data_IF_214891912373
#
_entry.id   IF_214891912373
#
_cell.length_a   1.000
_cell.length_b   1.000
_cell.length_c   1.000
_cell.angle_alpha   90.00
_cell.angle_beta   90.00
_cell.angle_gamma   90.00
#
_symmetry.space_group_name_H-M   'P 1'
#
loop_
_entity.id
_entity.type
_entity.pdbx_description
1 polymer ?
#
# COMPACT_ATOMS: atom_id res chain seq x y z
N UNK A 1 1.87 1.48 -3.93
CA UNK A 1 2.09 0.26 -2.68
C UNK A 1 2.08 0.92 -1.04
N UNK A 2 1.45 -0.26 -0.40
CA UNK A 2 1.11 0.04 1.03
C UNK A 2 2.32 -0.91 1.57
N UNK A 3 3.11 -0.27 2.70
CA UNK A 3 4.05 -0.86 3.92
C UNK A 3 3.57 -0.99 5.18
N UNK A 4 3.20 -2.16 5.65
CA UNK A 4 2.88 -2.35 6.71
C UNK A 4 3.89 -3.23 7.48
N UNK A 5 4.07 -2.76 8.63
CA UNK A 5 4.93 -3.10 9.91
C UNK A 5 4.64 -3.02 11.17
N UNK A 6 4.86 -4.12 11.80
CA UNK A 6 5.15 -3.59 13.30
C UNK A 6 6.02 -2.91 14.02
N UNK A 7 5.53 -2.13 14.92
CA UNK A 7 6.29 -1.19 15.69
C UNK A 7 7.26 -1.78 16.51
N UNK A 8 6.69 -3.20 17.47
CA UNK A 8 8.19 -3.68 18.13
C UNK A 8 8.15 -5.36 17.41
N UNK A 9 8.73 -5.32 15.76
CA UNK A 9 9.41 -6.05 15.22
C UNK A 9 10.82 -6.51 15.80
N UNK A 10 11.05 -7.51 16.15
CA UNK A 10 12.33 -7.77 16.71
C UNK A 10 13.48 -8.25 15.62
N UNK A 11 12.61 -8.66 14.68
CA UNK A 11 13.54 -9.47 13.40
C UNK A 11 13.90 -8.56 12.50
N UNK A 12 12.95 -7.35 11.84
CA UNK A 12 13.05 -6.55 11.10
C UNK A 12 12.81 -5.34 12.03
N UNK A 13 13.79 -4.22 12.10
CA UNK A 13 13.56 -2.93 13.04
C UNK A 13 12.75 -2.02 12.23
N UNK A 14 11.35 -1.27 13.02
CA UNK A 14 10.61 -0.50 12.09
C UNK A 14 11.27 0.39 11.27
N UNK A 15 12.55 0.89 11.77
CA UNK A 15 13.40 1.97 11.25
C UNK A 15 13.71 1.76 9.72
N UNK A 16 13.96 0.29 9.77
CA UNK A 16 14.09 -0.16 7.78
C UNK A 16 12.64 0.67 7.45
N UNK A 17 11.30 -0.09 7.88
CA UNK A 17 10.54 -0.12 7.02
C UNK A 17 10.26 1.82 6.86
N UNK A 18 10.54 2.56 7.65
CA UNK A 18 10.46 4.43 7.65
C UNK A 18 11.59 4.70 6.44
N UNK A 19 12.48 3.89 6.39
CA UNK A 19 13.79 4.14 5.36
C UNK A 19 12.95 4.06 4.62
N UNK A 20 12.39 3.02 4.29
CA UNK A 20 11.95 2.52 2.92
C UNK A 20 10.69 3.78 2.15
N UNK A 21 10.16 4.11 2.96
CA UNK A 21 9.08 4.94 3.10
C UNK A 21 9.79 6.49 2.94
N UNK A 22 10.79 6.72 3.19
CA UNK A 22 11.19 7.93 3.00
C UNK A 22 12.16 8.36 1.92
N UNK A 23 12.37 7.18 1.11
CA UNK A 23 12.94 6.85 0.35
C UNK A 23 12.19 6.96 -1.22
N UNK A 24 11.10 6.65 -0.86
CA UNK A 24 9.80 6.56 -2.07
C UNK A 24 9.63 7.62 -3.11
N UNK A 25 9.38 7.29 -4.25
CA UNK A 25 9.23 8.44 -5.18
C UNK A 25 8.04 8.76 -5.54
N UNK A 26 7.24 7.80 -5.01
CA UNK A 26 5.60 8.47 -5.26
C UNK A 26 4.69 8.65 -4.03
N UNK A 27 3.90 9.72 -3.84
CA UNK A 27 3.26 9.95 -2.82
C UNK A 27 2.43 9.36 -2.16
N UNK A 28 1.89 8.08 -3.58
CA UNK A 28 0.72 7.37 -3.19
C UNK A 28 1.21 6.05 -2.27
N UNK A 29 2.26 6.08 -1.80
CA UNK A 29 3.14 5.56 -0.97
C UNK A 29 2.73 5.51 0.39
N UNK A 30 2.16 4.19 0.75
CA UNK A 30 1.77 4.98 2.24
C UNK A 30 2.43 3.76 3.35
N UNK A 31 2.41 4.11 4.24
CA UNK A 31 2.94 3.43 5.66
C UNK A 31 2.24 3.36 6.78
N UNK A 32 2.08 1.55 6.70
CA UNK A 32 1.02 1.68 8.34
C UNK A 32 1.82 0.96 9.32
N UNK A 33 1.62 1.63 10.20
CA UNK A 33 2.38 0.74 11.60
C UNK A 33 1.59 0.11 12.43
N UNK A 34 1.69 -0.71 12.99
CA UNK A 34 1.00 -1.66 13.98
C UNK A 34 1.49 -2.08 14.84
N UNK A 35 0.84 -1.93 15.98
CA UNK A 35 1.31 -2.17 17.68
C UNK A 35 1.38 -3.47 17.81
N UNK A 36 2.60 -4.34 17.87
CA UNK A 36 2.94 -5.46 18.01
C UNK A 36 4.16 -6.17 16.97
N UNK A 37 4.58 -7.67 17.51
CA UNK A 37 6.05 -7.70 16.95
C UNK A 37 5.49 -8.19 15.39
N UNK A 38 6.14 -8.53 14.78
CA UNK A 38 6.63 -9.58 13.42
C UNK A 38 5.04 -10.61 12.87
N UNK A 39 4.79 -11.65 14.44
CA UNK A 39 3.87 -12.42 14.29
C UNK A 39 3.03 -12.27 14.92
N UNK A 40 2.58 -11.14 15.54
CA UNK A 40 1.45 -10.56 16.02
C UNK A 40 0.44 -9.75 15.53
N UNK A 41 -0.60 -10.84 14.76
CA UNK A 41 -1.33 -9.87 13.82
C UNK A 41 -2.78 -9.68 14.47
N UNK A 42 -2.88 -9.92 16.14
CA UNK A 42 -3.95 -9.35 16.78
C UNK A 42 -4.64 -8.33 17.15
N UNK A 43 -3.91 -7.25 16.38
CA UNK A 43 -4.34 -5.68 15.84
C UNK A 43 -4.65 -5.24 14.44
N UNK A 44 -4.26 -6.68 13.95
CA UNK A 44 -4.56 -6.66 12.39
C UNK A 44 -5.96 -6.51 11.49
N UNK A 45 -6.74 -6.99 12.44
CA UNK A 45 -8.38 -6.59 12.30
C UNK A 45 -8.91 -5.53 11.98
N UNK A 46 -8.08 -4.85 13.02
CA UNK A 46 -8.70 -3.22 13.68
C UNK A 46 -8.01 -2.21 12.05
N UNK A 47 -7.14 -3.02 11.62
CA UNK A 47 -6.49 -2.53 10.24
C UNK A 47 -6.73 -2.67 8.93
N UNK A 48 -7.82 -3.50 8.66
CA UNK A 48 -8.24 -4.24 7.52
C UNK A 48 -8.81 -3.45 6.91
N UNK A 49 -10.25 -2.32 7.00
CA UNK A 49 -10.20 -1.03 6.56
C UNK A 49 -9.43 -0.51 6.07
N UNK A 50 -8.57 -0.50 6.52
CA UNK A 50 -7.48 0.92 5.70
C UNK A 50 -6.42 0.10 4.83
N UNK A 51 -6.45 -1.20 5.12
CA UNK A 51 -6.04 -1.89 4.04
C UNK A 51 -6.88 -2.27 2.61
N UNK A 52 -8.01 -2.37 2.60
CA UNK A 52 -9.27 -2.59 1.98
C UNK A 52 -9.15 -1.44 1.50
N UNK A 53 -9.20 -0.43 1.98
CA UNK A 53 -9.05 0.96 1.59
C UNK A 53 -8.17 2.05 0.51
N UNK A 54 -6.98 1.17 0.71
CA UNK A 54 -5.75 1.48 0.12
C UNK A 54 -6.12 0.51 -1.72
N UNK A 55 -6.61 -1.02 -1.29
CA UNK A 55 -6.57 -1.81 -2.61
C UNK A 55 -8.04 -0.99 -3.00
N UNK A 56 -8.75 -0.67 -2.65
CA UNK A 56 -10.10 -0.12 -3.10
C UNK A 56 -9.66 0.91 -4.10
N UNK A 57 -8.48 1.67 -3.69
CA UNK A 57 -8.15 3.16 -4.12
C UNK A 57 -6.95 2.52 -5.58
N UNK A 58 -6.48 1.57 -5.15
CA UNK A 58 -5.33 1.45 -6.07
C UNK A 58 -6.00 0.35 -7.48
N UNK A 59 -7.12 -0.34 -7.02
CA UNK A 59 -7.59 -1.52 -8.08
C UNK A 59 -9.09 -0.48 -8.83
N UNK A 60 -9.64 1.13 -8.64
CA UNK A 60 -11.10 1.76 -8.92
C UNK A 60 -10.36 1.95 -10.15
N UNK A 61 -11.47 1.17 -11.36
CA UNK A 61 -11.55 2.03 -12.85
C UNK A 61 -11.07 3.37 -12.83
N UNK A 62 -10.05 3.72 -13.38
CA UNK A 62 -9.69 4.89 -13.97
C UNK A 62 -10.51 5.51 -15.20
N UNK A 63 -12.03 6.35 -14.56
CA UNK A 63 -12.71 6.90 -15.54
C UNK A 63 -12.36 7.88 -16.19
N UNK A 64 -12.48 8.40 -17.09
CA UNK A 64 -12.31 9.29 -18.09
C UNK A 64 -13.14 10.49 -17.77
N UNK A 65 -12.99 11.55 -18.04
CA UNK A 65 -13.78 12.73 -17.69
C UNK A 65 -15.66 12.73 -17.96
N UNK A 66 -15.17 11.85 -18.98
CA UNK A 66 -16.73 11.74 -19.27
C UNK A 66 -17.36 10.41 -18.47
N UNK A 67 -16.88 10.16 -17.82
CA UNK A 67 -17.16 8.59 -16.90
C UNK A 67 -17.00 7.26 -17.19
N UNK A 68 -16.33 7.02 -19.10
CA UNK A 68 -15.89 5.97 -19.51
C UNK A 68 -15.39 5.39 -18.87
N UNK A 69 -14.99 3.80 -18.48
CA UNK A 69 -14.01 3.21 -18.15
C UNK A 69 -12.63 3.20 -18.93
N UNK A 70 -11.45 3.90 -18.69
CA UNK A 70 -10.58 3.81 -19.32
C UNK A 70 -9.96 1.99 -19.58
N UNK A 71 -9.94 1.70 -20.86
CA UNK A 71 -9.24 0.59 -20.85
C UNK A 71 -7.69 0.44 -20.55
N UNK A 72 -6.79 -1.06 -19.83
CA UNK A 72 -5.77 -0.78 -19.72
C UNK A 72 -5.05 -0.63 -20.65
N UNK A 73 -3.85 -0.22 -20.89
CA UNK A 73 -3.33 -0.17 -21.93
C UNK A 73 -2.58 -0.87 -22.57
N UNK A 74 -2.70 -1.49 -23.56
CA UNK A 74 -2.43 -2.51 -24.70
C UNK A 74 -0.79 -2.92 -24.41
N UNK A 75 -0.36 -3.49 -23.78
CA UNK A 75 1.29 -3.75 -24.45
C UNK A 75 0.95 -4.09 -25.62
N UNK A 76 1.27 -3.16 -26.35
CA UNK A 76 1.57 -3.82 -28.34
C UNK A 76 1.44 -2.57 -28.95
N UNK A 77 2.71 -1.97 -28.61
CA UNK A 77 3.43 -1.29 -29.94
C UNK A 77 4.48 0.01 -29.79
N UNK A 78 5.57 -1.21 -29.56
CA UNK A 78 6.88 0.07 -29.90
C UNK A 78 7.50 -0.81 -30.59
N UNK A 79 7.32 -0.17 -31.94
CA UNK A 79 8.61 -0.52 -33.14
C UNK A 79 9.60 0.51 -32.70
#
# INVERSE_FOLDING_TARGET
>A
MLLVHGTNDETVPVSAAQEIFARRRDERVRLLLIPGSHDQYAEMERHFDTVIDFLDAATRPTVDRHGKALSPPTTGDAR
#
